data_IF_319838648493
#
_entry.id   IF_319838648493
#
_cell.length_a   1.000
_cell.length_b   1.000
_cell.length_c   1.000
_cell.angle_alpha   90.00
_cell.angle_beta   90.00
_cell.angle_gamma   90.00
#
_symmetry.space_group_name_H-M   'P 1'
#
loop_
_entity.id
_entity.type
_entity.pdbx_description
1 polymer ?
#
# COMPACT_ATOMS: atom_id res chain seq x y z
N UNK A 1 4.00 19.88 17.08
CA UNK A 1 3.84 19.07 16.61
C UNK A 1 4.62 18.21 16.51
N UNK A 2 4.20 17.12 17.01
CA UNK A 2 5.01 15.61 16.40
C UNK A 2 4.34 14.96 15.32
N UNK A 3 5.50 14.91 14.15
CA UNK A 3 5.73 14.93 13.24
C UNK A 3 4.85 13.59 13.05
N UNK A 4 3.88 12.75 13.30
CA UNK A 4 3.73 11.42 12.77
C UNK A 4 4.09 11.29 11.26
N UNK A 5 5.16 10.82 11.40
CA UNK A 5 6.06 10.19 10.50
C UNK A 5 4.52 9.04 9.56
N UNK A 6 4.48 8.79 8.66
CA UNK A 6 3.79 8.48 8.00
C UNK A 6 4.16 7.05 7.64
N UNK A 7 4.04 5.73 8.65
CA UNK A 7 3.91 4.65 9.35
C UNK A 7 4.13 3.90 7.44
N UNK A 8 5.51 4.65 6.78
CA UNK A 8 6.01 3.43 5.33
C UNK A 8 5.24 2.05 5.49
N UNK A 9 4.37 2.21 4.27
CA UNK A 9 4.35 0.57 3.96
C UNK A 9 4.99 -0.37 4.16
N UNK A 10 6.10 0.02 3.69
CA UNK A 10 7.49 -0.66 3.76
C UNK A 10 8.04 -1.57 4.25
N UNK A 11 7.74 -0.49 5.88
CA UNK A 11 8.39 -0.64 7.53
C UNK A 11 7.76 -1.26 8.03
N UNK A 12 6.45 -2.09 7.13
CA UNK A 12 5.71 -3.20 7.85
C UNK A 12 5.81 -4.87 7.43
N UNK A 13 6.46 -5.69 8.29
CA UNK A 13 5.92 -7.24 7.74
C UNK A 13 4.83 -7.12 6.83
N UNK A 14 5.51 -8.49 5.76
CA UNK A 14 4.45 -8.50 4.69
C UNK A 14 3.12 -9.35 5.56
N UNK A 15 3.23 -9.71 6.32
CA UNK A 15 1.36 -9.88 7.35
C UNK A 15 1.08 -9.02 7.71
N UNK A 16 1.61 -8.19 8.37
CA UNK A 16 1.00 -6.92 8.63
C UNK A 16 0.13 -5.94 7.50
N UNK A 17 1.03 -6.13 6.69
CA UNK A 17 0.17 -5.29 5.21
C UNK A 17 -1.27 -6.04 5.11
N UNK A 18 -1.48 -7.49 5.10
CA UNK A 18 -2.19 -7.99 4.96
C UNK A 18 -3.14 -8.33 6.33
N UNK A 19 -3.03 -7.73 7.35
CA UNK A 19 -4.17 -7.27 8.43
C UNK A 19 -4.61 -5.81 8.35
N UNK A 20 -4.41 -5.33 7.36
CA UNK A 20 -4.26 -3.92 7.61
C UNK A 20 -5.81 -3.58 6.73
N UNK A 21 -6.88 -2.96 7.57
CA UNK A 21 -8.52 -2.87 7.02
C UNK A 21 -8.27 -2.39 6.10
N UNK A 22 -9.25 -2.16 4.66
CA UNK A 22 -9.31 -1.23 3.58
C UNK A 22 -9.26 0.02 3.70
N UNK A 23 -10.54 0.41 5.39
CA UNK A 23 -10.19 2.13 5.35
C UNK A 23 -9.27 2.57 6.05
N UNK A 24 -8.33 1.54 6.76
CA UNK A 24 -6.54 2.18 6.84
C UNK A 24 -6.01 2.52 5.62
N UNK A 25 -6.04 1.65 4.41
CA UNK A 25 -5.33 1.76 3.52
C UNK A 25 -5.40 3.34 2.88
N UNK A 26 -7.11 3.30 2.62
CA UNK A 26 -7.67 4.81 2.39
C UNK A 26 -7.65 5.83 2.62
N UNK A 27 -7.03 5.76 4.13
CA UNK A 27 -6.64 6.79 5.33
C UNK A 27 -4.98 6.83 5.26
N UNK A 28 -4.26 6.48 4.11
CA UNK A 28 -2.97 6.45 4.09
C UNK A 28 -2.58 7.66 3.26
N UNK A 29 -1.79 8.19 3.35
CA UNK A 29 -0.77 9.26 3.03
C UNK A 29 -0.62 8.90 1.57
N UNK A 30 -0.70 8.89 0.18
CA UNK A 30 -0.01 8.56 -0.81
C UNK A 30 1.44 8.21 -0.79
N UNK A 31 2.13 9.12 -0.10
CA UNK A 31 3.75 8.99 0.08
C UNK A 31 3.84 7.67 1.02
N UNK A 32 2.94 7.04 1.99
CA UNK A 32 3.41 5.89 2.49
C UNK A 32 3.59 4.66 1.71
N UNK A 33 2.93 5.09 0.59
CA UNK A 33 3.53 3.77 -0.32
C UNK A 33 4.55 3.50 -0.74
N UNK A 34 5.45 4.64 -1.28
CA UNK A 34 6.35 4.74 -1.98
C UNK A 34 7.77 3.90 -1.58
N UNK A 35 8.12 3.52 0.07
CA UNK A 35 8.81 1.93 0.25
C UNK A 35 8.16 0.70 0.21
N UNK A 36 7.07 0.58 -0.70
CA UNK A 36 6.26 -0.60 -0.31
C UNK A 36 6.86 -1.48 -1.22
N UNK A 37 7.47 -2.97 -0.76
CA UNK A 37 8.22 -3.94 -1.44
C UNK A 37 7.30 -5.15 -2.29
N UNK A 38 7.89 -5.54 -3.32
CA UNK A 38 6.74 -6.77 -4.29
C UNK A 38 5.85 -7.61 -3.45
N UNK A 39 6.90 -7.83 -2.35
CA UNK A 39 6.37 -9.04 -1.38
C UNK A 39 5.66 -8.61 -0.15
N UNK A 40 5.27 -7.43 0.41
CA UNK A 40 4.28 -6.64 0.79
C UNK A 40 2.67 -6.55 -0.68
N UNK A 41 3.47 -6.29 -1.54
CA UNK A 41 1.82 -6.05 -2.23
C UNK A 41 1.09 -7.11 -2.86
N UNK A 42 2.29 -8.31 -2.76
CA UNK A 42 1.86 -10.22 -3.31
C UNK A 42 0.42 -10.46 -1.40
N UNK A 43 1.03 -10.09 -0.59
CA UNK A 43 -0.06 -10.32 0.24
C UNK A 43 -1.27 -9.08 0.47
N UNK A 44 -1.15 -8.28 -0.19
CA UNK A 44 -2.64 -7.51 -0.76
C UNK A 44 -4.03 -8.28 -1.32
N UNK A 45 -5.04 -7.80 -0.34
CA UNK A 45 -6.44 -8.74 -1.15
C UNK A 45 -6.99 -7.67 -1.86
N UNK A 46 -8.26 -8.59 -3.05
CA UNK A 46 -8.29 -7.56 -4.17
C UNK A 46 -9.26 -5.98 -3.15
N UNK A 47 -9.88 -6.55 -1.87
CA UNK A 47 -10.98 -5.54 -1.35
C UNK A 47 -9.60 -3.92 -1.02
N UNK A 48 -8.67 -5.05 -0.37
CA UNK A 48 -7.61 -3.37 -0.36
C UNK A 48 -6.67 -3.13 -1.32
N UNK A 49 -6.70 -3.67 -2.14
CA UNK A 49 -6.17 -3.26 -3.49
C UNK A 49 -6.99 -2.31 -4.69
N UNK A 50 -8.61 -2.78 -4.12
CA UNK A 50 -9.83 -1.44 -4.56
C UNK A 50 -9.50 -0.35 -3.80
N UNK A 51 -9.04 -0.09 -2.78
CA UNK A 51 -8.99 1.02 -1.95
C UNK A 51 -7.80 1.71 -3.13
N UNK A 52 -6.99 1.42 -3.28
CA UNK A 52 -5.45 2.14 -3.71
C UNK A 52 -6.17 3.07 -4.53
N UNK A 53 -6.02 4.31 -5.16
CA UNK A 53 -5.85 5.22 -6.03
C UNK A 53 -4.92 5.77 -7.13
N UNK A 54 -5.33 6.33 -8.29
CA UNK A 54 -4.39 7.06 -9.08
C UNK A 54 -3.26 7.59 -8.11
N UNK A 55 -3.17 8.31 -7.17
CA UNK A 55 -2.34 9.33 -6.52
C UNK A 55 -1.30 8.01 -5.43
N UNK A 56 -1.47 7.28 -5.28
CA UNK A 56 -1.35 5.69 -4.50
C UNK A 56 -0.60 5.34 -5.09
N UNK A 57 -0.86 4.79 -6.55
CA UNK A 57 0.10 4.19 -7.33
C UNK A 57 0.68 4.86 -7.64
N UNK A 58 1.11 6.10 -8.22
CA UNK A 58 2.25 6.84 -8.36
C UNK A 58 3.28 7.15 -7.56
N UNK A 59 3.17 7.13 -6.54
CA UNK A 59 3.92 7.14 -5.53
C UNK A 59 4.37 5.57 -5.25
N UNK A 60 3.95 4.41 -5.62
CA UNK A 60 4.37 3.44 -5.84
C UNK A 60 5.64 2.79 -6.62
N UNK A 61 6.49 2.18 -6.36
CA UNK A 61 8.01 1.48 -6.94
C UNK A 61 6.93 0.79 -8.73
N UNK A 62 7.38 0.65 -9.55
CA UNK A 62 6.84 -0.02 -11.14
C UNK A 62 6.37 -1.54 -10.68
N UNK A 63 7.63 -2.38 -9.79
CA UNK A 63 7.05 -3.79 -9.88
C UNK A 63 5.52 -4.03 -8.89
N UNK A 64 5.61 -2.96 -7.41
CA UNK A 64 4.56 -3.01 -6.77
C UNK A 64 3.27 -2.54 -7.43
N UNK A 65 3.18 -1.09 -8.43
CA UNK A 65 2.20 -1.16 -9.28
C UNK A 65 1.50 -2.51 -9.76
N UNK A 66 2.48 -3.11 -10.29
CA UNK A 66 2.00 -4.11 -11.34
C UNK A 66 1.08 -5.16 -11.15
N UNK A 67 1.55 -5.21 -9.64
CA UNK A 67 1.28 -6.32 -8.71
C UNK A 67 -0.10 -6.14 -8.06
N UNK A 68 -0.45 -4.65 -7.85
CA UNK A 68 -1.68 -3.88 -7.52
C UNK A 68 -2.38 -3.73 -8.47
N UNK A 69 -2.30 -3.48 -9.71
CA UNK A 69 -3.32 -3.57 -10.96
C UNK A 69 -3.82 -4.92 -11.41
N UNK A 70 -2.91 -6.13 -10.99
CA UNK A 70 -3.37 -7.59 -11.61
C UNK A 70 -4.13 -7.68 -10.49
N UNK A 71 -4.20 -7.73 -8.98
CA UNK A 71 -5.22 -7.64 -7.68
C UNK A 71 -7.04 -6.90 -8.29
N UNK A 72 -6.93 -5.75 -8.83
CA UNK A 72 -8.05 -4.86 -9.69
C UNK A 72 -8.57 -5.33 -10.63
N UNK A 73 -7.88 -6.09 -11.19
CA UNK A 73 -8.76 -6.37 -12.58
C UNK A 73 -9.57 -7.78 -12.63
#
# INVERSE_FOLDING_TARGET
FREVKPAQVGALPADAVRALDPAQINAMPSAAFGGMKPEQAQQLTPEQAAQIKGPDLAAMPPAVRTIVNNLKG
#
